data_IF_199809957908
#
_entry.id   IF_199809957908
#
_cell.length_a   1.000
_cell.length_b   1.000
_cell.length_c   1.000
_cell.angle_alpha   90.00
_cell.angle_beta   90.00
_cell.angle_gamma   90.00
#
_symmetry.space_group_name_H-M   'P 1'
#
loop_
_entity.id
_entity.type
_entity.pdbx_description
1 polymer ?
#
# COMPACT_ATOMS: atom_id res chain seq x y z
N UNK A 1 6.47 -52.94 -12.65
CA UNK A 1 6.99 -52.88 -11.03
C UNK A 1 8.41 -53.31 -11.35
N UNK A 2 9.46 -52.29 -11.27
CA UNK A 2 11.17 -53.03 -11.21
C UNK A 2 11.83 -52.44 -10.16
N UNK A 3 12.04 -53.53 -9.75
CA UNK A 3 12.62 -53.30 -8.16
C UNK A 3 14.26 -53.76 -8.52
N UNK A 4 15.37 -52.46 -7.89
CA UNK A 4 16.67 -52.75 -7.79
C UNK A 4 17.20 -53.42 -6.94
N UNK A 5 17.88 -55.05 -6.87
CA UNK A 5 18.28 -55.46 -5.74
C UNK A 5 19.82 -55.13 -5.78
N UNK A 6 20.10 -55.32 -4.51
CA UNK A 6 21.72 -55.36 -4.08
C UNK A 6 22.24 -57.09 -4.71
N UNK A 7 23.09 -57.44 -5.43
CA UNK A 7 23.65 -58.79 -5.53
C UNK A 7 24.47 -59.24 -4.22
N UNK A 8 24.96 -58.72 -3.56
CA UNK A 8 25.89 -58.84 -2.40
C UNK A 8 24.79 -59.43 -1.44
N UNK A 9 23.84 -59.49 -1.50
CA UNK A 9 22.69 -59.84 -0.41
C UNK A 9 21.46 -60.73 -0.81
N UNK A 10 21.34 -61.44 0.60
CA UNK A 10 20.10 -62.19 0.06
C UNK A 10 18.98 -61.75 -0.48
N UNK A 11 17.96 -62.04 -1.57
CA UNK A 11 16.85 -62.20 -1.37
C UNK A 11 15.58 -61.22 -0.14
N UNK A 12 16.04 -62.48 1.17
CA UNK A 12 15.29 -61.94 2.48
C UNK A 12 15.98 -60.63 2.71
N UNK A 13 17.04 -60.25 3.17
CA UNK A 13 17.80 -58.99 3.33
C UNK A 13 17.35 -57.71 2.17
N UNK A 14 17.61 -57.65 1.11
CA UNK A 14 17.26 -57.19 0.00
C UNK A 14 15.73 -56.89 0.48
N UNK A 15 14.63 -57.96 0.93
CA UNK A 15 13.17 -57.93 1.37
C UNK A 15 12.86 -56.75 2.63
N UNK A 16 14.00 -57.57 3.10
CA UNK A 16 14.15 -56.47 5.08
C UNK A 16 14.59 -55.17 4.62
N UNK A 17 14.99 -54.50 3.83
CA UNK A 17 15.80 -53.17 3.82
C UNK A 17 15.03 -52.48 3.39
N UNK A 18 14.28 -52.72 2.38
CA UNK A 18 13.04 -52.51 1.68
C UNK A 18 11.36 -52.27 2.60
N UNK A 19 11.25 -53.14 3.16
CA UNK A 19 10.41 -53.07 4.37
C UNK A 19 10.73 -52.18 5.52
N UNK A 20 12.07 -51.81 6.12
CA UNK A 20 12.66 -51.00 6.99
C UNK A 20 12.63 -49.08 6.32
N UNK A 21 13.31 -49.05 5.08
CA UNK A 21 12.74 -48.31 4.24
C UNK A 21 11.67 -47.78 4.28
N UNK A 22 10.57 -48.49 4.01
CA UNK A 22 8.80 -48.22 3.88
C UNK A 22 8.92 -47.64 5.20
N UNK A 23 8.89 -48.22 6.25
CA UNK A 23 8.34 -48.23 7.76
C UNK A 23 9.13 -46.88 7.78
N UNK A 24 10.58 -46.62 7.67
CA UNK A 24 11.06 -45.17 8.13
C UNK A 24 10.54 -44.07 7.20
N UNK A 25 9.71 -44.26 5.72
CA UNK A 25 9.09 -43.30 5.24
C UNK A 25 8.45 -42.57 5.70
N UNK A 26 7.20 -43.70 6.23
CA UNK A 26 5.64 -43.44 6.56
C UNK A 26 5.60 -42.68 8.30
N UNK A 27 6.38 -43.02 8.80
CA UNK A 27 7.03 -42.46 9.82
C UNK A 27 7.42 -41.00 9.73
N UNK A 28 8.07 -40.54 8.81
CA UNK A 28 8.87 -39.06 8.48
C UNK A 28 7.22 -38.52 7.73
N UNK A 29 6.22 -39.45 6.86
CA UNK A 29 5.31 -38.75 6.29
C UNK A 29 4.38 -38.11 7.74
N UNK A 30 4.18 -38.95 8.58
CA UNK A 30 3.47 -38.99 9.73
C UNK A 30 4.14 -37.39 10.32
N UNK A 31 5.55 -37.23 10.51
CA UNK A 31 6.09 -35.87 11.30
C UNK A 31 5.61 -35.19 10.35
N UNK A 32 5.68 -34.88 8.91
CA UNK A 32 5.41 -34.05 8.13
C UNK A 32 4.34 -33.30 8.05
N UNK A 33 3.29 -34.50 8.16
CA UNK A 33 1.97 -34.04 8.09
C UNK A 33 1.03 -33.44 9.48
N UNK A 34 1.97 -33.35 10.69
CA UNK A 34 1.69 -33.09 12.00
C UNK A 34 2.02 -31.90 11.84
N UNK A 35 3.62 -31.30 11.60
CA UNK A 35 3.84 -30.10 11.22
C UNK A 35 3.55 -29.73 10.43
N UNK A 36 2.97 -29.42 9.61
CA UNK A 36 2.27 -28.92 8.27
C UNK A 36 0.65 -28.33 9.03
N UNK A 37 -0.25 -29.54 9.97
CA UNK A 37 -1.30 -29.13 10.17
C UNK A 37 -1.01 -27.67 11.20
N UNK A 38 0.25 -27.92 12.16
CA UNK A 38 0.47 -27.24 13.03
C UNK A 38 1.26 -25.62 12.40
N UNK A 39 1.66 -25.75 11.41
CA UNK A 39 2.07 -24.33 10.50
C UNK A 39 0.78 -23.79 10.11
N UNK A 40 -0.20 -24.54 9.65
CA UNK A 40 -1.29 -23.71 9.29
C UNK A 40 -2.30 -23.72 10.10
N UNK A 41 -2.06 -23.64 11.34
CA UNK A 41 -3.07 -23.24 12.46
C UNK A 41 -2.46 -21.97 13.01
N UNK A 42 -0.78 -21.98 12.77
CA UNK A 42 -0.17 -20.91 13.40
C UNK A 42 -0.49 -19.49 12.44
N UNK A 43 -0.63 -19.88 11.08
CA UNK A 43 -1.16 -19.29 9.90
C UNK A 43 -1.94 -18.48 10.31
N UNK A 44 -3.61 -19.13 10.57
CA UNK A 44 -4.48 -18.60 10.43
C UNK A 44 -4.57 -17.55 12.08
N UNK A 45 -4.10 -17.89 13.26
CA UNK A 45 -4.11 -17.35 14.59
C UNK A 45 -3.64 -15.81 14.06
N UNK A 46 -2.09 -15.91 13.58
CA UNK A 46 -1.55 -15.16 12.94
C UNK A 46 -2.16 -13.92 12.21
N UNK A 47 -3.15 -14.48 11.44
CA UNK A 47 -4.32 -13.72 10.64
C UNK A 47 -5.13 -12.87 11.22
N UNK A 48 -5.98 -13.85 11.70
CA UNK A 48 -6.80 -13.32 12.90
C UNK A 48 -6.42 -12.18 13.71
N UNK A 49 -4.98 -12.14 14.55
CA UNK A 49 -4.23 -11.21 14.97
C UNK A 49 -4.01 -10.23 14.53
N UNK A 50 -4.19 -10.24 13.35
CA UNK A 50 -3.39 -9.53 12.00
C UNK A 50 -4.65 -8.49 11.92
N UNK A 51 -5.78 -8.84 11.58
CA UNK A 51 -7.18 -8.26 11.38
C UNK A 51 -7.43 -7.70 12.82
N UNK A 52 -7.53 -8.50 13.92
CA UNK A 52 -7.92 -7.77 15.12
C UNK A 52 -7.06 -6.02 15.18
N UNK A 53 -5.95 -6.41 14.85
CA UNK A 53 -4.48 -4.90 15.14
C UNK A 53 -5.24 -4.20 14.15
N UNK A 54 -5.78 -5.01 12.75
CA UNK A 54 -6.04 -3.44 12.02
C UNK A 54 -7.33 -3.09 12.68
N UNK A 55 -8.03 -3.62 13.02
CA UNK A 55 -9.72 -3.03 13.42
C UNK A 55 -9.66 -1.97 14.26
N UNK A 56 -8.58 -2.87 15.53
CA UNK A 56 -8.41 -1.82 16.51
C UNK A 56 -7.53 -0.31 16.42
N UNK A 57 -6.81 -0.59 15.47
CA UNK A 57 -6.33 0.67 14.70
C UNK A 57 -6.71 1.75 14.09
N UNK A 58 -7.76 1.28 13.28
CA UNK A 58 -8.71 1.93 12.76
C UNK A 58 -9.85 2.81 13.79
N UNK A 59 -10.21 2.21 14.81
CA UNK A 59 -11.10 2.61 16.01
C UNK A 59 -10.26 3.61 17.07
N UNK A 60 -9.34 3.39 17.17
CA UNK A 60 -8.47 4.02 17.98
C UNK A 60 -8.44 5.49 17.17
N UNK A 61 -7.64 5.19 16.06
CA UNK A 61 -7.94 6.35 15.07
C UNK A 61 -9.44 7.69 14.35
N UNK A 62 -9.89 6.87 14.73
CA UNK A 62 -11.44 6.99 14.75
C UNK A 62 -11.74 7.76 16.01
N UNK A 63 -11.55 7.74 16.90
CA UNK A 63 -11.68 7.83 18.33
C UNK A 63 -11.02 8.97 18.82
N UNK A 64 -9.71 8.86 17.87
CA UNK A 64 -8.65 10.55 18.28
C UNK A 64 -9.39 11.40 17.04
N UNK A 65 -9.45 11.22 15.94
CA UNK A 65 -10.33 12.21 15.37
C UNK A 65 -11.37 12.49 15.61
N UNK A 66 -12.64 11.74 16.40
CA UNK A 66 -14.03 12.29 16.90
C UNK A 66 -13.29 13.41 18.08
N UNK A 67 -12.26 13.07 19.12
CA UNK A 67 -12.31 13.67 20.21
C UNK A 67 -11.47 15.25 19.80
N UNK A 68 -10.63 15.38 18.64
CA UNK A 68 -9.92 16.38 18.07
C UNK A 68 -10.98 17.27 17.52
N UNK A 69 -11.92 16.60 16.73
CA UNK A 69 -12.82 17.14 15.46
C UNK A 69 -14.02 17.58 16.43
N UNK A 70 -14.41 17.51 18.03
CA UNK A 70 -15.19 17.92 18.81
C UNK A 70 -14.92 19.35 19.35
N UNK A 71 -13.50 19.58 19.19
CA UNK A 71 -13.16 21.07 19.64
C UNK A 71 -12.56 22.32 18.80
N UNK A 72 -12.55 21.73 17.39
CA UNK A 72 -12.40 22.61 16.43
C UNK A 72 -13.51 22.37 14.78
N UNK A 73 -13.50 23.99 14.80
CA UNK A 73 -14.73 23.47 13.55
C UNK A 73 -13.36 23.12 12.26
N UNK A 74 -13.75 22.10 11.71
CA UNK A 74 -13.02 21.56 10.92
C UNK A 74 -12.61 22.34 9.32
N UNK A 75 -11.74 22.91 8.86
CA UNK A 75 -11.22 23.56 7.97
C UNK A 75 -11.50 22.21 6.35
N UNK A 76 -12.10 23.62 5.51
CA UNK A 76 -12.65 22.68 4.88
C UNK A 76 -11.13 22.06 3.75
N UNK A 77 -10.17 21.92 4.12
CA UNK A 77 -9.30 21.17 3.39
C UNK A 77 -9.37 20.04 4.11
N UNK A 78 -9.65 19.48 5.12
CA UNK A 78 -9.40 18.35 6.08
C UNK A 78 -10.34 17.21 5.67
N UNK A 79 -10.99 17.65 4.08
CA UNK A 79 -11.44 16.79 3.47
C UNK A 79 -10.56 16.21 2.34
N UNK A 80 -10.01 16.78 2.09
CA UNK A 80 -8.34 16.08 1.26
C UNK A 80 -7.52 15.56 1.51
N UNK A 81 -6.50 15.22 1.18
CA UNK A 81 -5.00 15.03 1.14
C UNK A 81 -4.51 16.40 1.61
N UNK A 82 -3.96 16.93 2.84
CA UNK A 82 -3.61 18.42 2.88
C UNK A 82 -1.88 18.00 4.07
N UNK A 83 -1.13 19.00 3.46
CA UNK A 83 -0.02 19.13 4.17
C UNK A 83 0.52 20.76 4.06
N UNK A 84 1.10 21.30 5.21
CA UNK A 84 1.55 22.20 5.50
C UNK A 84 3.03 22.12 4.83
N UNK A 85 3.62 22.89 3.93
CA UNK A 85 4.99 23.07 3.48
C UNK A 85 5.78 24.54 3.11
N UNK A 86 6.80 24.76 4.86
CA UNK A 86 6.70 25.89 5.34
C UNK A 86 5.38 26.25 5.74
N UNK A 87 5.10 27.61 4.50
CA UNK A 87 3.77 28.54 4.90
C UNK A 87 2.79 28.15 3.92
N UNK A 88 2.81 27.48 2.67
CA UNK A 88 2.19 27.18 2.17
C UNK A 88 0.92 26.21 2.11
N UNK A 89 -0.14 26.23 2.04
CA UNK A 89 -1.00 25.53 2.49
C UNK A 89 -0.97 24.41 1.00
N UNK A 90 -1.10 22.96 0.28
CA UNK A 90 -0.48 22.08 -0.26
C UNK A 90 -2.05 21.58 0.60
N UNK A 91 -2.80 21.00 -1.05
CA UNK A 91 -4.09 19.98 -0.93
C UNK A 91 -4.00 19.45 -2.11
N UNK A 92 -4.76 18.32 -1.44
CA UNK A 92 -4.31 17.10 -3.07
C UNK A 92 -6.23 15.97 -2.75
N UNK A 93 -6.72 16.08 -4.38
CA UNK A 93 -7.68 15.01 -4.08
C UNK A 93 -7.27 13.38 -3.42
N UNK A 94 -8.76 12.86 -3.02
CA UNK A 94 -8.34 11.63 -2.59
C UNK A 94 -8.61 10.42 -3.32
N UNK A 95 -9.35 11.38 -4.23
CA UNK A 95 -10.40 10.45 -5.64
C UNK A 95 -11.00 11.66 -6.80
N UNK A 96 -11.13 10.99 -7.80
CA UNK A 96 -11.72 11.09 -8.87
C UNK A 96 -12.74 12.76 -8.49
N UNK A 97 -13.43 12.24 -7.79
CA UNK A 97 -14.47 13.18 -7.43
C UNK A 97 -14.03 14.25 -6.81
N UNK A 98 -13.51 14.28 -5.58
CA UNK A 98 -12.44 15.11 -4.48
C UNK A 98 -11.34 15.50 -5.36
N UNK A 99 -10.93 15.35 -6.24
CA UNK A 99 -10.25 15.88 -7.82
C UNK A 99 -11.01 17.29 -8.16
N UNK A 100 -11.75 16.60 -8.45
CA UNK A 100 -13.38 17.92 -9.25
C UNK A 100 -13.70 18.80 -8.11
N UNK A 101 -14.03 18.20 -6.91
CA UNK A 101 -14.43 19.44 -5.81
C UNK A 101 -13.74 20.69 -6.03
N UNK A 102 -12.25 19.48 -5.67
CA UNK A 102 -11.21 20.78 -5.41
C UNK A 102 -10.64 21.99 -6.32
N UNK A 103 -10.59 21.47 -7.67
CA UNK A 103 -10.21 22.29 -8.70
C UNK A 103 -11.12 23.08 -8.99
N UNK A 104 -12.90 23.12 -8.50
CA UNK A 104 -13.81 23.86 -9.23
C UNK A 104 -14.08 24.44 -7.90
N UNK A 105 -13.89 23.95 -6.63
CA UNK A 105 -14.12 25.04 -5.55
C UNK A 105 -13.53 25.64 -4.16
N UNK A 106 -12.28 25.48 -4.46
CA UNK A 106 -11.46 25.47 -3.70
C UNK A 106 -9.70 26.45 -4.76
N UNK A 107 -9.60 26.49 -6.04
CA UNK A 107 -8.35 27.00 -5.92
C UNK A 107 -8.94 28.35 -6.81
N UNK A 108 -8.34 29.43 -6.18
CA UNK A 108 -8.35 30.84 -6.78
C UNK A 108 -7.20 31.13 -7.97
N UNK A 109 -7.68 32.32 -8.28
CA UNK A 109 -6.22 32.72 -9.80
C UNK A 109 -5.08 32.55 -9.40
N UNK A 110 -4.56 32.41 -7.72
CA UNK A 110 -2.85 32.83 -7.64
C UNK A 110 -2.36 31.16 -7.26
N UNK A 111 -3.18 30.06 -7.33
CA UNK A 111 -2.67 28.91 -7.26
C UNK A 111 -2.23 28.27 -7.91
N UNK A 112 -1.74 27.25 -7.75
CA UNK A 112 -1.12 26.59 -8.97
C UNK A 112 -1.86 25.01 -8.86
N UNK A 113 -1.86 24.49 -9.87
CA UNK A 113 -2.46 22.90 -9.69
C UNK A 113 -1.30 22.26 -10.18
N UNK A 114 -0.85 21.19 -10.04
CA UNK A 114 0.46 20.18 -10.16
C UNK A 114 -1.05 18.40 -10.08
N UNK A 115 -0.07 17.80 -11.35
CA UNK A 115 -0.88 16.02 -11.87
C UNK A 115 0.34 16.08 -12.47
N UNK A 116 0.74 14.63 -12.40
CA UNK A 116 1.53 13.59 -12.32
C UNK A 116 1.39 13.22 -14.06
N UNK A 117 2.16 12.90 -14.92
CA UNK A 117 1.57 12.34 -16.03
C UNK A 117 1.61 10.95 -15.92
N UNK A 118 0.64 10.64 -15.63
CA UNK A 118 0.52 8.89 -15.18
C UNK A 118 -0.99 9.40 -14.97
N UNK A 119 -1.57 7.94 -15.51
CA UNK A 119 -2.83 7.22 -15.27
C UNK A 119 -3.07 7.73 -13.57
N UNK A 120 -4.36 7.88 -13.04
CA UNK A 120 -4.66 7.56 -11.81
C UNK A 120 -3.72 8.35 -10.77
N UNK A 121 -2.60 9.69 -10.88
CA UNK A 121 -2.78 11.11 -10.18
C UNK A 121 -3.33 11.62 -9.71
N UNK A 122 -3.29 12.42 -8.68
CA UNK A 122 -4.18 13.36 -7.99
C UNK A 122 -4.22 14.47 -8.28
N UNK A 123 -4.90 15.18 -8.83
CA UNK A 123 -4.73 16.87 -8.56
C UNK A 123 -4.31 17.18 -7.18
N UNK A 124 -2.81 18.13 -7.13
CA UNK A 124 -2.92 18.99 -6.02
C UNK A 124 -3.01 20.36 -6.39
N UNK A 125 -3.36 21.05 -5.44
CA UNK A 125 -3.14 22.77 -5.27
C UNK A 125 -2.47 22.93 -4.16
N UNK A 126 -1.46 24.37 -4.73
CA UNK A 126 -0.55 25.10 -3.94
C UNK A 126 -1.18 26.24 -3.90
N UNK A 127 -1.73 26.58 -2.49
CA UNK A 127 -2.50 27.69 -2.24
C UNK A 127 -1.48 29.06 -2.15
N UNK A 128 -1.93 29.96 -3.13
CA UNK A 128 -0.99 31.03 -3.25
C UNK A 128 0.38 30.82 -4.17
N UNK A 129 0.07 29.87 -5.03
CA UNK A 129 1.92 29.10 -5.37
C UNK A 129 2.30 29.76 -6.77
N UNK A 130 1.91 30.72 -6.64
CA UNK A 130 2.70 31.68 -7.64
C UNK A 130 4.27 32.30 -7.07
N UNK A 131 3.42 32.52 -5.31
CA UNK A 131 4.74 33.17 -4.88
C UNK A 131 5.40 31.50 -4.20
N UNK A 132 5.64 30.87 -4.34
CA UNK A 132 6.20 29.51 -4.37
C UNK A 132 7.57 30.12 -4.45
N UNK A 133 8.70 29.63 -4.14
CA UNK A 133 10.37 29.33 -4.67
C UNK A 133 10.27 27.63 -5.45
N UNK A 134 11.27 27.71 -6.17
CA UNK A 134 11.32 26.18 -6.91
C UNK A 134 11.28 25.11 -5.77
N UNK A 135 11.97 25.25 -4.62
CA UNK A 135 12.21 24.22 -3.67
C UNK A 135 10.59 23.46 -2.73
N UNK A 136 10.21 24.23 -2.95
CA UNK A 136 8.58 24.29 -2.43
C UNK A 136 7.77 23.62 -4.09
N UNK A 137 8.45 24.01 -4.85
CA UNK A 137 7.46 23.49 -6.80
C UNK A 137 7.71 21.93 -6.46
N UNK A 138 9.46 22.13 -6.65
CA UNK A 138 9.88 20.28 -6.27
C UNK A 138 9.60 19.25 -5.55
N UNK A 139 9.25 19.80 -4.48
CA UNK A 139 8.81 19.04 -3.26
C UNK A 139 7.12 18.98 -3.28
N UNK A 140 6.48 20.11 -3.87
CA UNK A 140 5.01 19.25 -4.10
C UNK A 140 4.84 18.60 -5.22
N UNK A 141 5.62 18.67 -6.52
CA UNK A 141 6.11 17.91 -7.55
C UNK A 141 6.40 16.41 -6.95
N UNK A 142 7.49 16.08 -6.40
CA UNK A 142 7.43 15.10 -6.06
C UNK A 142 6.60 14.25 -4.80
N UNK A 143 6.11 15.01 -4.22
CA UNK A 143 4.43 14.56 -3.75
C UNK A 143 3.49 13.92 -4.27
N UNK A 144 3.46 14.97 -5.20
CA UNK A 144 2.13 14.70 -6.80
C UNK A 144 2.72 13.36 -6.87
N UNK A 145 3.93 12.48 -7.20
CA UNK A 145 4.24 11.60 -7.84
C UNK A 145 4.12 10.39 -6.84
N UNK A 146 4.78 10.84 -5.85
CA UNK A 146 4.89 9.68 -5.19
C UNK A 146 3.09 8.67 -4.31
N UNK A 147 2.18 10.07 -4.85
CA UNK A 147 0.75 9.52 -4.66
C UNK A 147 -0.10 8.83 -5.97
N UNK A 148 0.83 8.78 -6.82
CA UNK A 148 0.39 8.39 -8.78
C UNK A 148 0.30 6.83 -8.57
N UNK A 149 0.36 6.38 -9.77
CA UNK A 149 0.68 4.97 -10.25
C UNK A 149 1.85 5.25 -10.43
N UNK A 150 2.82 5.79 -10.86
CA UNK A 150 4.38 5.46 -10.84
C UNK A 150 4.57 5.08 -9.72
N UNK A 151 4.22 5.28 -8.13
CA UNK A 151 5.11 4.93 -6.81
C UNK A 151 4.87 3.42 -7.29
N UNK A 152 3.44 3.21 -7.35
CA UNK A 152 3.30 1.79 -6.91
C UNK A 152 3.94 1.03 -7.93
N UNK A 153 4.04 1.22 -9.39
CA UNK A 153 4.52 0.35 -10.05
C UNK A 153 6.05 0.36 -9.91
N UNK A 154 6.75 1.34 -9.11
CA UNK A 154 8.06 0.87 -9.30
C UNK A 154 8.72 2.11 -9.59
N UNK A 155 8.42 2.75 -10.47
CA UNK A 155 8.84 4.01 -11.74
C UNK A 155 9.57 4.87 -10.80
N UNK A 156 10.96 5.31 -11.37
CA UNK A 156 11.75 5.55 -10.37
C UNK A 156 12.02 7.35 -10.57
N UNK A 157 11.53 7.97 -11.68
CA UNK A 157 10.80 9.62 -12.28
C UNK A 157 9.42 9.26 -12.34
N UNK A 158 8.82 10.52 -12.23
CA UNK A 158 7.63 11.03 -13.48
C UNK A 158 7.79 12.25 -13.39
N UNK A 159 7.24 12.94 -14.85
CA UNK A 159 7.04 14.54 -15.04
C UNK A 159 6.20 14.64 -14.62
N UNK A 160 5.73 15.62 -13.67
CA UNK A 160 4.21 16.77 -13.02
C UNK A 160 4.73 17.76 -13.73
N UNK A 161 3.08 18.05 -14.36
CA UNK A 161 2.89 19.54 -14.90
C UNK A 161 2.78 20.47 -13.42
N UNK A 162 2.76 21.55 -13.97
CA UNK A 162 2.23 22.92 -13.33
C UNK A 162 1.61 23.63 -14.00
N UNK A 163 0.41 24.02 -13.65
CA UNK A 163 -0.59 24.98 -14.16
C UNK A 163 -1.29 25.76 -13.44
N UNK A 164 -1.62 26.63 -14.01
CA UNK A 164 -3.05 27.39 -13.43
C UNK A 164 -4.00 27.19 -13.70
N UNK A 165 -4.96 27.44 -12.16
CA UNK A 165 -6.38 26.68 -12.33
C UNK A 165 -7.37 26.96 -13.56
N UNK A 166 -7.07 27.93 -14.31
CA UNK A 166 -7.89 28.48 -15.54
C UNK A 166 -7.45 27.30 -16.89
N UNK A 167 -6.39 26.75 -16.66
CA UNK A 167 -5.51 25.35 -17.65
C UNK A 167 -6.29 24.44 -17.45
N UNK A 168 -7.23 24.01 -16.36
CA UNK A 168 -7.58 23.00 -16.17
C UNK A 168 -9.35 22.84 -16.33
N UNK A 169 -9.68 22.31 -17.78
CA UNK A 169 -10.58 21.95 -18.19
C UNK A 169 -10.76 20.76 -18.26
N UNK A 170 -12.18 20.12 -18.18
CA UNK A 170 -13.09 18.13 -18.48
C UNK A 170 -13.04 18.57 -19.79
N UNK A 171 -12.14 17.76 -19.84
CA UNK A 171 -13.28 16.59 -21.37
C UNK A 171 -13.87 16.09 -21.05
#
# INVERSE_FOLDING_TARGET
MEIKLDRSKTVHENAASYYEKAKHMREKIEGAKKALTDTLKKIDDLKKKKNTLEKNREISVKNLNEKIAKKRAKQWYENFRWIFIENFLVVGGKDATSNEILIKKHTEPNDLVMHADVFGSPFFVIKNGKNANDEILKNVASICASHSRAWKNGVGSSDVYCVNPEQVSKT
#
